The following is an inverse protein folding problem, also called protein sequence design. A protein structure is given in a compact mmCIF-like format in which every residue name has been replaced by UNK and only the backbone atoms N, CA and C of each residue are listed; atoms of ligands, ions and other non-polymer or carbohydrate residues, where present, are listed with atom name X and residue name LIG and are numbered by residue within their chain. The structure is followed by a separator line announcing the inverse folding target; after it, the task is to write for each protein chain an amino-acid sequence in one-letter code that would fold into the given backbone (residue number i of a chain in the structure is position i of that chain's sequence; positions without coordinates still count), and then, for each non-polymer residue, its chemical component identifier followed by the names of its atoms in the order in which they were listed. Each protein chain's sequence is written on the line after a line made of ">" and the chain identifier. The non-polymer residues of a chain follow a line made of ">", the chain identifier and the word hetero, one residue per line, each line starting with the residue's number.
data_IF_127931574760
#
_entry.id   IF_127931574760
#
_cell.length_a   1.000
_cell.length_b   1.000
_cell.length_c   1.000
_cell.angle_alpha   90.00
_cell.angle_beta   90.00
_cell.angle_gamma   90.00
#
_symmetry.space_group_name_H-M   'P 1'
#
loop_
_entity.id
_entity.type
_entity.pdbx_description
1 polymer ?
#
# COMPACT_ATOMS: atom_id res chain seq x y z
N UNK A 1 -17.18 13.80 4.58
CA UNK A 1 -15.64 14.31 5.61
C UNK A 1 -15.17 13.34 4.82
N UNK A 2 -13.74 13.81 4.44
CA UNK A 2 -12.49 12.93 4.27
C UNK A 2 -11.64 13.16 5.15
N UNK A 3 -10.96 11.54 5.43
CA UNK A 3 -9.88 11.52 6.08
C UNK A 3 -8.23 10.56 5.16
N UNK A 4 -7.68 11.20 5.86
CA UNK A 4 -6.29 10.84 5.14
C UNK A 4 -5.14 10.43 5.59
N UNK A 5 -4.13 9.63 5.84
CA UNK A 5 -2.84 10.14 6.26
C UNK A 5 -1.97 10.71 5.44
N UNK A 6 -1.04 10.93 5.95
CA UNK A 6 -0.27 11.90 5.48
C UNK A 6 1.38 10.96 5.34
N UNK A 7 1.44 9.99 5.54
CA UNK A 7 2.70 9.21 5.57
C UNK A 7 3.01 8.77 4.57
N UNK A 8 1.94 8.41 3.52
CA UNK A 8 2.08 8.26 1.87
C UNK A 8 2.80 9.13 1.29
N UNK A 9 1.91 9.39 0.29
CA UNK A 9 2.32 10.24 -0.76
C UNK A 9 3.12 11.51 -0.15
N UNK A 10 2.69 12.10 0.87
CA UNK A 10 3.08 13.20 1.54
C UNK A 10 4.75 13.24 2.01
N UNK A 11 4.96 12.30 2.44
CA UNK A 11 6.35 12.05 3.09
C UNK A 11 6.40 12.37 3.99
N UNK A 12 5.17 13.22 4.97
CA UNK A 12 4.95 13.57 6.07
C UNK A 12 4.50 12.65 7.55
N UNK A 13 3.95 13.05 8.62
CA UNK A 13 3.72 12.13 9.96
C UNK A 13 1.68 12.67 10.37
N UNK A 14 1.53 12.07 10.88
CA UNK A 14 0.06 11.95 11.06
C UNK A 14 -1.42 11.78 9.58
N UNK A 15 -1.95 11.95 10.81
CA UNK A 15 -3.54 12.40 9.12
C UNK A 15 -4.30 13.83 9.20
N UNK A 16 -4.94 13.93 8.52
CA UNK A 16 -5.72 14.83 8.22
C UNK A 16 -7.40 14.57 8.21
N UNK A 17 -8.50 15.27 8.65
CA UNK A 17 -9.75 14.99 8.31
C UNK A 17 -10.13 16.84 7.40
N UNK A 18 -11.10 16.62 6.58
CA UNK A 18 -11.62 17.47 5.74
C UNK A 18 -12.87 17.64 5.54
N UNK A 19 -13.60 18.60 6.03
CA UNK A 19 -15.11 18.71 5.83
C UNK A 19 -15.43 20.28 6.17
N UNK A 20 -16.97 20.30 6.45
CA UNK A 20 -17.26 21.30 6.81
C UNK A 20 -17.10 21.81 8.36
N UNK A 21 -16.98 22.99 8.61
CA UNK A 21 -16.25 23.57 9.57
C UNK A 21 -16.99 23.21 10.96
N UNK A 22 -17.96 22.93 10.70
CA UNK A 22 -19.08 22.63 12.04
C UNK A 22 -18.42 21.26 12.67
N UNK A 23 -18.44 20.48 11.23
CA UNK A 23 -18.48 18.72 11.23
C UNK A 23 -16.28 18.88 12.14
N UNK A 24 -15.42 19.60 11.47
CA UNK A 24 -14.10 20.09 11.84
C UNK A 24 -13.97 20.28 13.22
N UNK A 25 -14.72 21.15 13.34
CA UNK A 25 -15.27 22.14 14.73
C UNK A 25 -15.25 20.73 15.97
N UNK A 26 -16.37 19.92 15.76
CA UNK A 26 -16.88 18.93 16.89
C UNK A 26 -15.45 18.27 16.50
N UNK A 27 -15.11 17.05 15.39
CA UNK A 27 -13.90 16.80 15.90
C UNK A 27 -13.05 17.13 16.59
N UNK A 28 -12.48 18.47 16.23
CA UNK A 28 -11.19 19.54 17.02
C UNK A 28 -11.49 19.29 18.99
N UNK A 29 -12.82 19.37 19.19
CA UNK A 29 -12.94 19.41 20.71
C UNK A 29 -13.73 18.07 21.32
N UNK A 30 -14.05 17.57 20.19
CA UNK A 30 -14.79 16.24 20.72
C UNK A 30 -13.71 14.89 20.70
N UNK A 31 -13.16 14.41 19.98
CA UNK A 31 -12.06 13.47 19.13
C UNK A 31 -10.54 13.48 20.97
N UNK A 32 -11.01 12.49 21.48
CA UNK A 32 -10.27 12.26 22.59
C UNK A 32 -8.85 11.93 22.10
N UNK A 33 -8.64 11.94 21.02
CA UNK A 33 -6.88 11.52 19.97
C UNK A 33 -6.44 13.12 19.21
N UNK A 34 -7.35 14.01 19.36
CA UNK A 34 -6.76 15.40 19.06
C UNK A 34 -6.63 16.16 20.32
N UNK A 35 -7.89 15.84 21.32
CA UNK A 35 -7.34 16.83 22.83
C UNK A 35 -6.15 16.16 23.31
N UNK A 36 -6.15 15.31 23.54
CA UNK A 36 -5.05 13.81 24.68
C UNK A 36 -3.56 13.63 23.86
N UNK A 37 -3.49 14.42 22.58
CA UNK A 37 -2.09 14.03 21.62
C UNK A 37 -1.26 15.38 21.85
N UNK A 38 0.13 15.35 21.46
CA UNK A 38 0.85 15.73 21.21
C UNK A 38 0.28 16.45 19.98
N UNK A 39 1.10 17.50 19.81
CA UNK A 39 0.70 18.25 17.76
C UNK A 39 1.61 17.86 17.17
N UNK A 40 1.85 17.56 15.61
CA UNK A 40 2.39 17.08 14.73
C UNK A 40 3.86 18.28 14.86
N UNK A 41 5.08 17.70 14.64
CA UNK A 41 6.37 18.19 14.66
C UNK A 41 6.25 19.57 13.64
N UNK A 42 6.98 20.34 13.99
CA UNK A 42 6.82 21.79 12.70
C UNK A 42 7.48 21.43 11.36
N UNK A 43 8.54 20.34 11.64
CA UNK A 43 9.37 19.55 10.38
C UNK A 43 8.28 19.08 9.48
N UNK A 44 7.99 17.79 10.28
CA UNK A 44 6.57 17.37 9.36
C UNK A 44 5.35 18.20 8.75
N UNK A 45 4.80 19.39 9.40
CA UNK A 45 3.89 19.69 8.98
C UNK A 45 4.62 20.91 7.58
N UNK A 46 5.39 21.31 7.68
CA UNK A 46 6.33 21.90 6.52
C UNK A 46 6.58 20.85 5.39
N UNK A 47 7.20 19.58 5.84
CA UNK A 47 7.56 18.65 4.69
C UNK A 47 6.06 18.21 4.12
N UNK A 48 4.59 17.86 4.91
CA UNK A 48 3.06 18.19 4.22
C UNK A 48 2.79 19.21 3.33
N UNK A 49 3.34 20.41 3.64
CA UNK A 49 2.80 21.39 2.97
C UNK A 49 3.70 21.99 1.55
N UNK A 50 5.05 21.36 1.81
CA UNK A 50 5.43 21.91 0.31
C UNK A 50 4.98 20.10 -0.77
N UNK A 51 4.80 19.12 0.06
CA UNK A 51 4.62 17.86 -0.86
C UNK A 51 3.23 18.38 -1.39
N UNK A 52 2.21 18.97 -0.64
CA UNK A 52 0.92 19.67 -1.38
C UNK A 52 1.43 20.42 -2.14
N UNK A 53 2.10 21.28 -1.96
CA UNK A 53 2.19 22.13 -2.93
C UNK A 53 2.77 22.09 -4.09
N UNK A 54 3.56 20.88 -4.17
CA UNK A 54 4.27 20.36 -5.39
C UNK A 54 3.47 19.33 -6.51
N UNK A 55 2.53 18.96 -5.32
CA UNK A 55 1.55 18.07 -6.15
C UNK A 55 0.52 18.80 -6.95
N UNK A 56 0.12 19.92 -6.29
CA UNK A 56 -0.74 21.40 -6.91
C UNK A 56 -0.05 21.81 -8.31
N UNK A 57 1.28 22.30 -8.14
CA UNK A 57 1.91 23.11 -9.15
C UNK A 57 3.00 22.20 -10.50
N UNK A 58 2.92 20.98 -9.80
CA UNK A 58 3.87 20.09 -11.00
C UNK A 58 2.84 18.86 -11.19
N UNK A 59 2.39 18.67 -12.26
CA UNK A 59 1.03 18.00 -12.57
C UNK A 59 1.89 17.01 -13.34
N UNK A 60 2.73 16.49 -14.24
CA UNK A 60 3.80 16.27 -14.40
C UNK A 60 4.37 14.46 -13.37
N UNK A 61 4.06 15.03 -12.19
CA UNK A 61 4.74 14.03 -11.39
C UNK A 61 3.49 12.60 -11.28
N UNK A 62 2.22 13.24 -11.02
CA UNK A 62 1.39 12.49 -11.73
C UNK A 62 1.14 11.17 -13.24
N UNK A 63 1.58 12.01 -14.01
CA UNK A 63 1.79 12.05 -15.91
C UNK A 63 2.74 10.63 -15.66
N UNK A 64 4.39 11.04 -15.12
CA UNK A 64 5.14 10.33 -14.66
C UNK A 64 4.59 9.24 -14.02
N UNK A 65 4.34 8.70 -12.87
CA UNK A 65 3.32 7.97 -12.11
C UNK A 65 3.07 6.92 -12.63
N UNK A 66 1.70 7.76 -13.78
CA UNK A 66 1.20 6.90 -14.22
C UNK A 66 1.99 6.35 -15.69
N UNK A 67 2.73 6.63 -16.26
CA UNK A 67 3.04 6.10 -17.04
C UNK A 67 4.22 5.00 -16.95
N UNK A 68 4.53 4.99 -15.32
CA UNK A 68 5.59 4.15 -14.81
C UNK A 68 4.46 2.77 -14.60
N UNK A 69 3.42 3.21 -14.18
CA UNK A 69 2.28 2.09 -13.39
C UNK A 69 2.01 1.12 -14.84
N UNK A 70 1.74 1.98 -16.06
CA UNK A 70 1.30 1.37 -17.30
C UNK A 70 2.44 0.90 -17.77
N UNK A 71 3.87 1.09 -17.58
CA UNK A 71 5.14 0.20 -18.24
C UNK A 71 5.26 -0.99 -17.54
N UNK A 72 4.70 -0.95 -15.75
CA UNK A 72 4.81 -2.53 -14.89
C UNK A 72 3.57 -3.26 -15.31
N UNK A 73 2.52 -2.26 -15.17
CA UNK A 73 1.61 -3.75 -16.19
C UNK A 73 1.62 -4.41 -17.12
N UNK A 74 2.40 -3.81 -17.97
CA UNK A 74 2.67 -4.22 -19.13
C UNK A 74 3.80 -5.41 -19.29
N UNK A 75 4.61 -5.46 -18.28
CA UNK A 75 5.84 -6.22 -18.13
C UNK A 75 5.63 -7.43 -17.30
N UNK A 76 4.52 -7.06 -15.71
CA UNK A 76 4.11 -7.91 -15.21
C UNK A 76 2.90 -8.90 -15.51
N UNK A 77 1.92 -8.09 -16.15
CA UNK A 77 0.58 -8.67 -16.40
C UNK A 77 0.20 -8.23 -18.02
N UNK A 78 0.06 -9.11 -18.74
CA UNK A 78 -0.26 -10.28 -18.97
C UNK A 78 1.19 -11.56 -19.08
N UNK A 79 2.19 -10.46 -19.22
CA UNK A 79 3.61 -11.61 -19.45
C UNK A 79 4.09 -11.73 -18.75
N UNK A 80 3.26 -12.51 -17.14
CA UNK A 80 4.25 -13.73 -16.52
C UNK A 80 3.41 -14.30 -16.57
N UNK A 81 4.12 -15.52 -16.75
CA UNK A 81 3.35 -16.66 -16.30
C UNK A 81 2.68 -16.95 -14.81
N UNK A 82 4.01 -16.75 -13.57
CA UNK A 82 3.73 -17.00 -12.32
C UNK A 82 2.26 -16.64 -11.80
N UNK A 83 2.57 -15.09 -11.70
CA UNK A 83 1.51 -14.05 -11.36
C UNK A 83 0.99 -13.10 -11.95
N UNK A 84 -0.28 -12.52 -11.44
CA UNK A 84 -1.26 -11.59 -11.48
C UNK A 84 -1.27 -10.42 -11.13
N UNK A 85 -1.88 -9.22 -11.26
CA UNK A 85 -1.98 -7.95 -10.56
C UNK A 85 -3.75 -7.78 -9.86
N UNK A 86 -3.56 -7.99 -8.41
CA UNK A 86 -4.74 -7.77 -8.00
C UNK A 86 -5.58 -5.96 -8.04
N UNK A 87 -4.54 -5.49 -7.66
CA UNK A 87 -4.65 -4.11 -7.37
C UNK A 87 -5.61 -3.46 -9.41
N UNK A 88 -6.13 -2.01 -8.42
CA UNK A 88 -6.96 -1.31 -10.00
C UNK A 88 -5.66 -0.71 -11.04
N UNK A 89 -6.30 -0.99 -12.02
CA UNK A 89 -5.01 -0.49 -12.88
C UNK A 89 -4.34 0.47 -13.38
N UNK A 90 -4.57 1.55 -12.14
CA UNK A 90 -3.93 3.25 -11.96
C UNK A 90 -3.16 2.55 -10.43
N UNK A 91 -3.32 1.67 -9.74
CA UNK A 91 -2.66 2.21 -8.25
C UNK A 91 -1.45 1.39 -8.30
N UNK A 92 -0.62 2.80 -8.00
CA UNK A 92 0.76 2.50 -7.68
C UNK A 92 1.14 1.75 -6.98
N UNK A 93 0.43 0.61 -6.05
CA UNK A 93 0.87 -0.40 -5.55
C UNK A 93 0.08 -1.56 -6.03
N UNK A 94 0.93 -2.26 -6.74
CA UNK A 94 0.52 -3.44 -7.17
C UNK A 94 0.80 -4.66 -6.27
N UNK A 95 -0.30 -5.50 -6.31
CA UNK A 95 -0.41 -6.93 -5.19
C UNK A 95 -0.32 -7.60 -6.27
N UNK A 96 0.36 -8.32 -6.26
CA UNK A 96 1.26 -9.86 -7.28
C UNK A 96 0.85 -10.68 -6.48
N UNK A 97 -0.48 -11.62 -7.05
CA UNK A 97 -0.98 -12.89 -6.65
C UNK A 97 -0.55 -14.02 -7.67
N UNK A 98 -0.22 -15.30 -7.12
CA UNK A 98 0.08 -16.67 -7.62
C UNK A 98 -1.14 -16.61 -8.73
N UNK A 99 -0.85 -16.98 -9.15
CA UNK A 99 -1.98 -17.52 -10.70
C UNK A 99 -2.43 -18.66 -9.88
N UNK A 100 -4.20 -18.98 -10.48
CA UNK A 100 -4.43 -20.57 -9.87
C UNK A 100 -4.06 -21.49 -10.64
N UNK A 101 -3.36 -21.45 -12.04
CA UNK A 101 -2.63 -22.56 -12.52
C UNK A 101 -1.76 -22.90 -12.08
N UNK A 102 -1.06 -21.64 -11.37
CA UNK A 102 0.31 -22.18 -10.66
C UNK A 102 0.44 -23.21 -9.50
N UNK A 103 -0.47 -22.77 -8.82
CA UNK A 103 -1.00 -23.09 -7.35
C UNK A 103 -1.59 -24.83 -7.57
N UNK A 104 -2.08 -24.99 -8.41
CA UNK A 104 -3.19 -26.45 -9.14
C UNK A 104 -1.93 -27.07 -9.30
N UNK A 105 -1.05 -26.38 -10.40
CA UNK A 105 -0.10 -27.92 -11.28
C UNK A 105 1.58 -28.11 -9.73
N UNK A 106 1.76 -27.01 -9.24
CA UNK A 106 2.15 -27.51 -8.13
C UNK A 106 1.98 -27.96 -6.99
N UNK A 107 0.53 -27.54 -6.95
CA UNK A 107 0.35 -28.28 -5.12
C UNK A 107 0.51 -27.17 -3.86
N UNK A 108 0.95 -25.68 -4.48
CA UNK A 108 1.28 -25.44 -3.24
C UNK A 108 -0.04 -24.93 -2.51
N UNK A 109 0.57 -25.67 -0.90
CA UNK A 109 -0.62 -24.52 0.05
C UNK A 109 -0.18 -23.09 0.79
N UNK A 110 -0.38 -22.70 1.48
CA UNK A 110 -0.37 -21.35 2.09
C UNK A 110 0.86 -20.82 2.30
N UNK A 111 1.82 -22.10 3.27
CA UNK A 111 3.04 -21.76 3.86
C UNK A 111 4.36 -21.62 2.39
N UNK A 112 3.81 -22.64 1.30
CA UNK A 112 4.56 -22.68 0.03
C UNK A 112 4.56 -21.70 -0.63
N UNK A 113 3.62 -21.23 -0.42
CA UNK A 113 3.45 -20.07 -1.08
C UNK A 113 3.86 -18.56 -0.35
N UNK A 114 4.04 -18.42 1.01
CA UNK A 114 4.76 -17.52 1.50
C UNK A 114 6.46 -17.64 1.38
N UNK A 115 6.75 -18.81 1.50
CA UNK A 115 8.33 -19.42 1.27
C UNK A 115 8.27 -18.95 -0.23
N UNK A 116 8.16 -19.31 -1.07
CA UNK A 116 8.50 -18.99 -2.47
C UNK A 116 8.29 -17.50 -3.00
N UNK A 117 7.36 -16.54 -2.34
CA UNK A 117 7.27 -14.74 -2.26
C UNK A 117 8.19 -14.43 -1.49
N UNK A 118 8.92 -15.08 -0.31
CA UNK A 118 9.94 -14.79 0.48
C UNK A 118 11.37 -14.85 -0.36
N UNK A 119 11.88 -16.09 -0.91
CA UNK A 119 12.62 -16.47 -1.77
C UNK A 119 13.04 -15.07 -3.16
N UNK A 120 11.67 -14.98 -3.64
CA UNK A 120 11.25 -13.60 -4.64
C UNK A 120 12.12 -11.96 -4.04
N UNK A 121 11.66 -12.21 -2.54
CA UNK A 121 11.73 -10.54 -2.27
C UNK A 121 13.00 -10.73 -2.42
N UNK A 122 14.06 -11.95 -1.44
CA UNK A 122 15.26 -11.99 -0.92
C UNK A 122 16.28 -12.00 -2.32
N UNK A 123 15.64 -12.51 -3.12
CA UNK A 123 16.49 -12.50 -4.71
C UNK A 123 16.20 -10.82 -5.34
N UNK A 124 15.24 -10.54 -5.36
CA UNK A 124 15.05 -9.12 -5.51
C UNK A 124 16.02 -7.95 -4.72
N UNK A 125 16.08 -8.46 -3.64
CA UNK A 125 17.25 -7.48 -3.03
C UNK A 125 18.38 -7.56 -3.38
N UNK A 126 18.84 -8.92 -3.23
CA UNK A 126 20.21 -9.48 -3.79
C UNK A 126 20.50 -8.62 -5.21
N UNK A 127 19.37 -8.44 -5.86
CA UNK A 127 19.65 -7.70 -7.33
C UNK A 127 19.52 -5.91 -7.46
N UNK A 128 19.60 -5.54 -5.62
CA UNK A 128 19.50 -4.12 -5.52
C UNK A 128 17.69 -3.45 -5.64
N UNK A 129 17.17 -4.59 -6.11
CA UNK A 129 15.43 -3.97 -5.89
C UNK A 129 14.90 -4.26 -4.71
N UNK A 130 14.22 -3.30 -4.25
CA UNK A 130 13.66 -3.36 -3.19
C UNK A 130 12.04 -3.49 -3.11
N UNK A 131 11.66 -4.91 -2.53
CA UNK A 131 9.83 -5.15 -2.66
C UNK A 131 9.93 -5.49 -1.42
N UNK A 132 8.42 -5.88 -1.02
CA UNK A 132 8.35 -6.58 -0.05
C UNK A 132 6.76 -7.83 -0.71
N UNK A 133 6.68 -8.73 0.63
CA UNK A 133 5.26 -9.49 0.66
C UNK A 133 4.41 -8.88 1.80
N UNK A 134 3.26 -9.43 1.28
CA UNK A 134 2.03 -8.91 2.49
C UNK A 134 2.04 -10.18 3.71
N UNK A 135 2.52 -9.25 4.49
CA UNK A 135 1.81 -10.06 5.75
C UNK A 135 0.98 -9.76 6.37
N UNK A 136 0.34 -10.85 6.49
CA UNK A 136 -0.92 -11.45 7.26
C UNK A 136 -0.50 -12.18 8.73
N UNK A 137 -1.52 -11.64 9.67
CA UNK A 137 -1.80 -12.47 10.80
C UNK A 137 -2.25 -13.58 10.70
N UNK A 138 -1.38 -14.56 11.07
CA UNK A 138 -2.16 -16.29 10.90
C UNK A 138 -3.58 -15.94 12.08
N UNK A 139 -4.62 -16.62 11.38
CA UNK A 139 -6.01 -16.93 12.28
C UNK A 139 -5.19 -17.27 13.43
N UNK A 140 -6.04 -16.87 14.90
CA UNK A 140 -5.15 -17.40 15.73
C UNK A 140 -5.90 -18.89 16.25
N UNK A 141 -4.86 -18.75 17.08
CA UNK A 141 -4.36 -20.44 17.91
C UNK A 141 -5.97 -20.61 18.61
N UNK A 142 -6.77 -19.54 18.74
CA UNK A 142 -7.56 -20.02 19.58
C UNK A 142 -8.75 -20.40 18.86
N UNK A 143 -8.91 -20.40 17.57
CA UNK A 143 -9.83 -21.80 16.60
C UNK A 143 -11.58 -20.26 16.60
N UNK A 144 -11.18 -19.35 16.95
CA UNK A 144 -12.46 -18.57 16.62
C UNK A 144 -12.78 -17.93 14.98
N UNK A 145 -12.70 -19.09 14.18
CA UNK A 145 -13.10 -18.86 13.10
C UNK A 145 -14.64 -17.72 12.84
N UNK A 146 -13.93 -16.50 12.89
CA UNK A 146 -14.85 -15.37 11.77
C UNK A 146 -14.21 -14.98 10.37
N UNK A 147 -14.19 -16.06 10.19
CA UNK A 147 -13.42 -16.02 8.65
C UNK A 147 -14.60 -14.83 7.50
N UNK A 148 -14.58 -13.76 7.67
CA UNK A 148 -14.81 -12.67 6.81
C UNK A 148 -14.15 -12.87 5.82
N UNK A 149 -12.63 -12.74 5.69
CA UNK A 149 -11.81 -12.72 4.36
C UNK A 149 -10.28 -13.22 4.88
N UNK A 150 -10.02 -14.16 4.31
CA UNK A 150 -8.55 -14.84 3.98
C UNK A 150 -7.67 -14.23 2.73
N UNK A 151 -6.90 -13.08 3.60
CA UNK A 151 -5.70 -12.83 2.83
C UNK A 151 -5.13 -13.68 1.84
N UNK A 152 -4.92 -13.48 0.50
CA UNK A 152 -3.89 -13.89 -0.29
C UNK A 152 -2.70 -14.06 -0.21
N UNK A 153 -1.98 -14.66 -0.16
CA UNK A 153 -0.19 -14.22 -0.46
C UNK A 153 -0.37 -13.66 -1.27
N UNK A 154 1.08 -12.34 -1.05
CA UNK A 154 1.19 -11.82 -2.50
C UNK A 154 2.41 -10.59 -2.30
N UNK A 155 3.32 -10.52 -3.31
CA UNK A 155 4.08 -9.39 -3.35
C UNK A 155 3.27 -8.21 -3.39
N UNK A 156 3.88 -7.10 -2.88
CA UNK A 156 3.80 -6.26 -2.75
C UNK A 156 4.49 -5.27 -3.16
N UNK A 157 4.47 -4.38 -4.76
CA UNK A 157 5.09 -3.64 -5.28
C UNK A 157 4.92 -2.33 -5.53
N UNK A 158 6.11 -1.26 -4.75
CA UNK A 158 5.06 0.00 -4.75
C UNK A 158 6.25 1.09 -5.85
N UNK A 159 5.35 1.39 -6.86
CA UNK A 159 5.93 1.95 -7.90
C UNK A 159 6.50 3.52 -7.41
N UNK A 160 7.51 4.17 -7.74
CA UNK A 160 7.63 5.52 -7.33
C UNK A 160 8.00 5.95 -8.54
N UNK A 161 7.85 7.53 -8.75
CA UNK A 161 8.79 8.59 -9.58
C UNK A 161 10.33 8.95 -9.72
#
# INVERSE_FOLDING_TARGET
>A
MIIGSMSGALAAAGGFCAGSDDVVEHQRISAASYTFSAALPAMAAVTASEALMMLQTQPELMMQLRETIKTMWGQLDPRSDWVYCTSAPENPIMLMVLKPEVLSSKRLGWDDQQQILQDVVDECLAQGVLITRVKSLSPDASGAKTTVYTQQPALKICLTI
#
